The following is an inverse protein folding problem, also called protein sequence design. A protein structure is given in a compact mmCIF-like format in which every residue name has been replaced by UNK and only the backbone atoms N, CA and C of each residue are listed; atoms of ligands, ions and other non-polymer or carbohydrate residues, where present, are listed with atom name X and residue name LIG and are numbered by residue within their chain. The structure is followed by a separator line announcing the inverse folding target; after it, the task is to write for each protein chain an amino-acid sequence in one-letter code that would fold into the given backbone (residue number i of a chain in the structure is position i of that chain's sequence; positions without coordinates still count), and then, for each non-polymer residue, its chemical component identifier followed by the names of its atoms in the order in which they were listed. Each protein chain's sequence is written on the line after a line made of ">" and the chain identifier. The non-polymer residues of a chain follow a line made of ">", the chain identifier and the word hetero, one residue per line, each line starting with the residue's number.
data_IF_019065390279
#
_entry.id   IF_019065390279
#
_cell.length_a   1.000
_cell.length_b   1.000
_cell.length_c   1.000
_cell.angle_alpha   90.00
_cell.angle_beta   90.00
_cell.angle_gamma   90.00
#
_symmetry.space_group_name_H-M   'P 1'
#
loop_
_entity.id
_entity.type
_entity.pdbx_description
1 polymer ?
#
# COMPACT_ATOMS: atom_id res chain seq x y z
N UNK A 1 32.12 -18.13 -11.43
CA UNK A 1 32.09 -17.03 -10.89
C UNK A 1 31.36 -16.00 -11.47
N UNK A 2 29.82 -15.93 -10.47
CA UNK A 2 28.71 -14.97 -11.35
C UNK A 2 29.67 -13.22 -11.51
N UNK A 3 29.60 -12.82 -12.73
CA UNK A 3 30.48 -11.71 -13.09
C UNK A 3 30.02 -10.67 -12.61
N UNK A 4 28.26 -10.75 -12.19
CA UNK A 4 27.47 -9.45 -11.62
C UNK A 4 26.77 -9.76 -10.50
N UNK A 5 27.23 -10.17 -9.15
CA UNK A 5 26.59 -10.26 -8.14
C UNK A 5 25.05 -9.18 -7.66
N UNK A 6 25.57 -7.86 -7.83
CA UNK A 6 24.33 -7.27 -7.29
C UNK A 6 23.34 -7.60 -8.29
N UNK A 7 23.58 -7.94 -9.88
CA UNK A 7 22.38 -7.63 -10.41
C UNK A 7 21.77 -9.30 -10.58
N UNK A 8 22.55 -10.24 -10.15
CA UNK A 8 21.98 -11.69 -9.49
C UNK A 8 21.42 -11.58 -8.78
N UNK A 9 21.73 -10.54 -7.70
CA UNK A 9 20.82 -10.67 -6.43
C UNK A 9 19.73 -10.16 -6.60
N UNK A 10 19.84 -8.98 -7.50
CA UNK A 10 18.36 -7.95 -7.79
C UNK A 10 17.42 -9.23 -8.31
N UNK A 11 17.90 -9.75 -9.53
CA UNK A 11 16.97 -10.67 -10.22
C UNK A 11 16.26 -11.43 -9.32
N UNK A 12 17.23 -12.20 -7.76
CA UNK A 12 16.47 -13.63 -7.17
C UNK A 12 15.56 -12.55 -6.39
N UNK A 13 15.76 -11.33 -6.01
CA UNK A 13 14.92 -10.34 -5.28
C UNK A 13 14.02 -10.27 -5.74
N UNK A 14 12.93 -9.65 -7.37
CA UNK A 14 12.38 -9.41 -7.69
C UNK A 14 11.64 -10.44 -8.10
N UNK A 15 12.25 -11.45 -8.39
CA UNK A 15 11.65 -12.86 -8.67
C UNK A 15 11.33 -13.49 -8.17
N UNK A 16 11.44 -13.76 -6.22
CA UNK A 16 10.70 -13.52 -5.26
C UNK A 16 9.81 -13.29 -4.92
N UNK A 17 9.36 -11.61 -4.97
CA UNK A 17 8.11 -10.47 -4.83
C UNK A 17 7.45 -10.68 -6.02
N UNK A 18 7.75 -11.52 -7.07
CA UNK A 18 6.88 -11.57 -7.86
C UNK A 18 5.97 -13.10 -7.42
N UNK A 19 6.88 -13.69 -6.93
CA UNK A 19 6.28 -15.29 -6.83
C UNK A 19 5.52 -15.11 -5.73
N UNK A 20 5.50 -14.60 -4.15
CA UNK A 20 5.02 -13.56 -3.02
C UNK A 20 3.73 -12.99 -3.52
N UNK A 21 3.14 -12.43 -4.89
CA UNK A 21 2.52 -11.73 -5.28
C UNK A 21 1.44 -12.60 -6.24
N UNK A 22 2.27 -13.26 -6.55
CA UNK A 22 1.42 -14.48 -7.63
C UNK A 22 0.48 -15.63 -6.40
N UNK A 23 1.21 -16.14 -5.66
CA UNK A 23 0.70 -16.35 -4.20
C UNK A 23 -0.19 -15.88 -3.44
N UNK A 24 -0.37 -14.64 -3.07
CA UNK A 24 -1.46 -13.73 -2.84
C UNK A 24 -2.59 -13.88 -3.68
N UNK A 25 -2.46 -13.38 -4.93
CA UNK A 25 -3.64 -13.44 -6.08
C UNK A 25 -3.81 -14.73 -5.92
N UNK A 26 -3.53 -15.68 -5.97
CA UNK A 26 -3.79 -17.07 -6.20
C UNK A 26 -4.49 -17.57 -4.96
N UNK A 27 -4.82 -17.11 -3.84
CA UNK A 27 -4.95 -17.49 -2.79
C UNK A 27 -6.37 -17.57 -2.56
N UNK A 28 -7.58 -17.93 -2.77
CA UNK A 28 -8.82 -17.97 -2.05
C UNK A 28 -8.85 -18.08 -0.66
N UNK A 29 -9.83 -16.65 -0.67
CA UNK A 29 -10.25 -16.57 0.90
C UNK A 29 -10.56 -15.03 1.24
N UNK A 30 -11.07 -14.23 2.00
CA UNK A 30 -11.00 -13.16 3.04
C UNK A 30 -9.81 -12.80 3.38
N UNK A 31 -9.19 -11.83 3.22
CA UNK A 31 -7.13 -11.63 3.62
C UNK A 31 -7.27 -12.09 4.99
N UNK A 32 -6.21 -12.77 5.77
CA UNK A 32 -6.00 -12.96 6.85
C UNK A 32 -5.67 -11.47 7.53
N UNK A 33 -6.17 -10.51 6.80
CA UNK A 33 -5.98 -9.05 7.70
C UNK A 33 -7.64 -8.66 7.78
N UNK A 34 -7.57 -8.42 9.10
CA UNK A 34 -9.43 -7.50 9.14
C UNK A 34 -9.20 -6.06 8.61
N UNK A 35 -8.15 -5.45 8.81
CA UNK A 35 -8.36 -3.55 8.28
C UNK A 35 -8.54 -3.53 7.11
N UNK A 36 -8.72 -4.16 5.92
CA UNK A 36 -9.34 -4.01 4.75
C UNK A 36 -10.70 -3.84 5.08
N UNK A 37 -11.00 -4.26 6.06
CA UNK A 37 -13.01 -4.19 6.70
C UNK A 37 -13.37 -2.47 6.81
N UNK A 38 -11.65 -2.24 7.35
CA UNK A 38 -11.89 -0.83 7.94
C UNK A 38 -12.12 0.53 6.16
N UNK A 39 -11.09 0.18 5.41
CA UNK A 39 -11.73 0.32 3.63
C UNK A 39 -12.93 0.02 3.25
N UNK A 40 -13.38 -1.23 3.04
CA UNK A 40 -14.42 -2.03 2.20
C UNK A 40 -15.42 -2.90 3.36
N UNK A 41 -16.54 -1.78 4.18
CA UNK A 41 -17.47 -2.37 5.01
C UNK A 41 -17.83 -3.57 4.87
N UNK A 42 -18.37 -3.50 3.41
CA UNK A 42 -19.28 -4.88 2.85
C UNK A 42 -18.55 -5.75 2.18
N UNK A 43 -18.92 -6.96 3.11
CA UNK A 43 -18.10 -8.35 3.06
C UNK A 43 -18.34 -8.45 1.14
N UNK A 44 -19.03 -8.01 0.43
CA UNK A 44 -19.05 -8.46 -1.04
C UNK A 44 -18.15 -7.74 -1.85
N UNK A 45 -18.05 -6.65 -1.64
CA UNK A 45 -16.84 -5.86 -2.47
C UNK A 45 -15.25 -5.93 -1.73
N UNK A 46 -15.33 -6.23 -0.34
CA UNK A 46 -13.74 -6.78 -0.13
C UNK A 46 -13.79 -8.19 -0.60
N UNK A 47 -14.61 -9.19 -0.73
CA UNK A 47 -13.94 -10.60 -1.80
C UNK A 47 -13.45 -10.02 -3.18
N UNK A 48 -14.09 -8.88 -3.71
CA UNK A 48 -14.13 -8.81 -5.12
C UNK A 48 -13.13 -7.90 -5.15
N UNK A 49 -12.23 -7.23 -4.53
CA UNK A 49 -11.18 -6.52 -4.54
C UNK A 49 -10.15 -7.11 -4.26
N UNK A 50 -9.46 -8.13 -5.01
CA UNK A 50 -8.02 -8.40 -5.02
C UNK A 50 -6.85 -7.57 -4.26
N UNK A 51 -7.60 -6.51 -4.93
CA UNK A 51 -5.98 -5.37 -4.29
C UNK A 51 -5.97 -4.86 -2.85
N UNK A 52 -7.14 -5.36 -2.44
CA UNK A 52 -7.48 -5.35 -1.16
C UNK A 52 -6.69 -6.12 0.14
N UNK A 53 -6.76 -6.97 -0.51
CA UNK A 53 -5.87 -8.29 0.27
C UNK A 53 -4.31 -7.62 0.26
N UNK A 54 -4.05 -6.82 -0.52
CA UNK A 54 -2.26 -6.10 -0.60
C UNK A 54 -2.65 -5.01 0.72
N UNK A 55 -4.09 -4.44 1.10
CA UNK A 55 -3.96 -3.20 2.34
C UNK A 55 -3.45 -4.17 3.75
N UNK A 56 -2.64 -3.71 4.03
CA UNK A 56 -2.62 -4.32 5.51
C UNK A 56 -2.30 -2.91 6.44
N UNK A 57 -2.21 -3.38 7.62
CA UNK A 57 -2.09 -2.01 8.48
C UNK A 57 -0.95 -1.33 8.65
N UNK A 58 -0.01 -1.79 8.52
CA UNK A 58 1.35 -0.97 7.70
C UNK A 58 0.94 -0.05 6.76
N UNK A 59 0.35 -0.02 5.69
CA UNK A 59 -0.34 0.64 4.50
C UNK A 59 -1.31 1.75 5.17
N UNK A 60 -2.42 1.11 6.38
CA UNK A 60 -2.81 2.29 6.86
C UNK A 60 -2.22 3.02 7.85
N UNK A 61 -1.40 2.86 8.21
CA UNK A 61 -0.23 3.28 9.32
C UNK A 61 0.19 4.67 8.50
N UNK A 62 1.30 4.31 7.38
CA UNK A 62 2.07 4.84 6.31
C UNK A 62 0.96 6.11 5.65
N UNK A 63 -0.24 5.64 5.48
CA UNK A 63 -1.38 6.77 4.66
C UNK A 63 -1.71 7.83 6.19
N UNK A 64 -1.72 7.33 7.33
CA UNK A 64 -2.03 8.05 8.20
C UNK A 64 -1.07 9.17 8.33
N UNK A 65 0.21 8.72 8.44
CA UNK A 65 1.10 9.90 8.70
C UNK A 65 1.63 10.27 7.56
N UNK A 66 1.27 10.15 6.07
CA UNK A 66 1.63 10.95 4.92
C UNK A 66 0.57 11.70 5.19
N UNK A 67 -0.48 11.70 5.65
CA UNK A 67 -1.74 13.20 5.86
C UNK A 67 -1.85 13.88 6.77
N UNK A 68 -1.40 13.32 8.04
CA UNK A 68 -1.92 13.87 9.24
C UNK A 68 -0.06 14.16 9.79
N UNK A 69 1.28 13.93 9.40
CA UNK A 69 2.00 13.96 9.99
C UNK A 69 2.38 12.25 11.25
N UNK A 70 3.62 12.25 11.78
CA UNK A 70 4.13 11.89 13.02
C UNK A 70 3.49 12.44 13.74
N UNK A 71 2.49 11.72 14.99
CA UNK A 71 2.15 11.77 16.19
C UNK A 71 2.41 10.66 17.00
N UNK A 72 2.24 9.35 16.47
CA UNK A 72 2.73 8.25 17.65
C UNK A 72 4.41 8.18 17.73
N UNK A 73 4.84 7.64 18.94
CA UNK A 73 6.30 7.63 19.16
C UNK A 73 6.62 6.51 17.97
N UNK A 74 5.25 5.20 18.03
CA UNK A 74 5.87 4.05 17.28
C UNK A 74 6.18 4.53 15.59
N UNK A 75 5.85 5.47 15.55
CA UNK A 75 5.77 5.97 13.68
C UNK A 75 6.99 6.32 13.57
N UNK A 76 7.72 7.04 14.53
CA UNK A 76 9.64 6.81 14.24
C UNK A 76 9.99 5.65 13.97
N UNK A 77 9.60 4.89 14.09
CA UNK A 77 10.36 3.45 13.76
C UNK A 77 10.24 3.09 12.09
N UNK A 78 9.31 4.10 11.38
CA UNK A 78 9.61 4.43 9.57
C UNK A 78 9.99 4.42 8.76
N UNK A 79 10.85 6.12 9.56
CA UNK A 79 12.07 6.56 9.09
C UNK A 79 11.12 7.63 8.28
N UNK A 80 11.89 8.83 8.08
CA UNK A 80 11.20 10.23 7.78
C UNK A 80 11.16 10.49 6.20
N UNK A 81 12.17 9.33 5.81
CA UNK A 81 11.95 9.81 4.02
C UNK A 81 10.88 9.05 3.39
N UNK A 82 10.57 7.88 3.60
CA UNK A 82 9.70 7.01 3.09
C UNK A 82 7.97 7.90 3.22
N UNK A 83 7.62 8.24 4.53
CA UNK A 83 6.72 8.95 4.84
C UNK A 83 6.32 10.12 4.05
N UNK A 84 7.04 11.17 3.54
CA UNK A 84 7.49 12.51 3.07
C UNK A 84 7.45 12.19 1.77
N UNK A 85 7.94 10.86 1.11
CA UNK A 85 7.58 10.43 -0.48
C UNK A 85 6.03 10.39 -0.66
N UNK A 86 5.51 9.59 0.38
CA UNK A 86 4.25 9.63 0.09
C UNK A 86 3.35 10.45 -0.02
N UNK A 87 3.91 11.75 0.98
CA UNK A 87 3.01 12.77 0.97
C UNK A 87 2.88 13.39 0.09
N UNK A 88 4.51 13.67 -0.39
CA UNK A 88 4.46 14.15 -1.82
C UNK A 88 3.86 13.49 -2.94
N UNK A 89 3.70 12.33 -3.22
CA UNK A 89 2.78 11.70 -4.15
C UNK A 89 1.25 11.89 -3.80
N UNK A 90 1.27 11.88 -2.26
CA UNK A 90 -0.46 12.06 -2.68
C UNK A 90 -1.06 13.32 -3.13
N UNK A 91 -0.51 14.48 -2.66
CA UNK A 91 -0.22 15.94 -3.13
C UNK A 91 0.06 15.82 -4.26
N UNK A 92 1.03 15.35 -4.89
CA UNK A 92 0.70 15.17 -6.63
C UNK A 92 -0.38 14.63 -7.34
N UNK A 93 -1.05 13.61 -6.50
CA UNK A 93 -2.08 12.79 -7.02
C UNK A 93 -3.29 13.39 -7.04
N UNK A 94 -3.58 14.27 -5.79
CA UNK A 94 -4.84 15.52 -5.66
C UNK A 94 -5.19 16.37 -6.76
N UNK A 95 -3.30 17.06 -7.14
CA UNK A 95 -3.24 18.24 -7.93
C UNK A 95 -3.40 17.96 -9.62
N UNK A 96 -3.32 16.42 -9.77
CA UNK A 96 -3.25 15.87 -10.91
C UNK A 96 -4.81 15.69 -11.64
N UNK A 97 -5.35 15.06 -10.11
CA UNK A 97 -6.88 14.78 -10.57
C UNK A 97 -8.03 15.84 -10.88
N UNK A 98 -7.70 16.89 -10.88
CA UNK A 98 -8.37 18.45 -10.96
C UNK A 98 -9.48 18.60 -10.13
N UNK A 99 -9.76 19.58 -9.71
CA UNK A 99 -11.17 20.32 -8.94
C UNK A 99 -12.46 19.66 -9.06
N UNK A 100 -12.41 19.17 -10.25
CA UNK A 100 -13.67 19.40 -10.76
C UNK A 100 -14.59 17.85 -10.40
N UNK A 101 -14.44 17.38 -9.30
CA UNK A 101 -15.81 15.94 -8.59
C UNK A 101 -15.96 16.36 -7.39
N UNK A 102 -15.44 17.61 -7.06
CA UNK A 102 -16.23 17.54 -5.92
C UNK A 102 -17.92 18.36 -5.82
N UNK A 103 -18.76 17.60 -6.55
CA UNK A 103 -20.17 17.96 -6.68
C UNK A 103 -20.95 16.87 -5.55
N UNK A 104 -20.50 17.31 -4.30
CA UNK A 104 -21.66 16.66 -3.10
C UNK A 104 -22.98 16.29 -3.41
N UNK A 105 -23.52 15.39 -3.54
CA UNK A 105 -24.79 15.12 -3.59
C UNK A 105 -25.70 15.90 -2.42
N UNK A 106 -26.56 16.77 -2.30
CA UNK A 106 -27.03 16.99 -1.37
C UNK A 106 -27.87 16.18 -0.17
#
# INVERSE_FOLDING_TARGET
>A
MTAHPVRTLTLWFCLWKFLLLAVMLASPGPGYDTSTTILSPTPRASQSASFLKLARWDSIYFLNVAQRGYLYEQEWAWGYGYTKLLSALSAGWIFLRGPNEIRTPC
#
